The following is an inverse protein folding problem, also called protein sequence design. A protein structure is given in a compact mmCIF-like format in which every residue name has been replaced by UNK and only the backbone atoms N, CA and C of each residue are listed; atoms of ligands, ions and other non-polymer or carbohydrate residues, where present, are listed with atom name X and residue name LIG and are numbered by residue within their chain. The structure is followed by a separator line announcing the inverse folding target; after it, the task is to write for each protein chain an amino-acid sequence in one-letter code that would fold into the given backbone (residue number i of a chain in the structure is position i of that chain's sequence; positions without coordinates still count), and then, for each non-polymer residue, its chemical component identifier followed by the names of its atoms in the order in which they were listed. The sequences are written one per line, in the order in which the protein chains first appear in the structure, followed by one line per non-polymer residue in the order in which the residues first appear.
data_IF_178438678341
#
_entry.id   IF_178438678341
#
_cell.length_a   1.000
_cell.length_b   1.000
_cell.length_c   1.000
_cell.angle_alpha   90.00
_cell.angle_beta   90.00
_cell.angle_gamma   90.00
#
_symmetry.space_group_name_H-M   'P 1'
#
loop_
_entity.id
_entity.type
_entity.pdbx_description
1 polymer ?
#
# COMPACT_ATOMS: atom_id res chain seq x y z
N UNK A 1 15.36 16.28 -8.26
CA UNK A 1 15.93 15.54 -6.97
C UNK A 1 15.22 15.67 -5.80
N UNK A 2 14.86 16.66 -5.29
CA UNK A 2 14.08 16.93 -3.99
C UNK A 2 13.04 17.37 -4.78
N UNK A 3 12.28 18.26 -5.32
CA UNK A 3 11.53 18.59 -6.32
C UNK A 3 10.02 17.95 -6.22
N UNK A 4 10.53 16.58 -7.03
CA UNK A 4 10.07 15.84 -7.43
C UNK A 4 9.33 14.71 -6.86
N UNK A 5 9.80 14.58 -5.51
CA UNK A 5 9.10 13.96 -4.11
C UNK A 5 8.19 14.77 -3.21
N UNK A 6 8.34 16.09 -3.84
CA UNK A 6 6.95 16.91 -3.04
C UNK A 6 6.03 16.94 -2.36
N UNK A 7 4.98 16.38 -4.01
CA UNK A 7 4.01 16.02 -3.50
C UNK A 7 3.33 14.36 -2.45
N UNK A 8 4.12 13.32 -3.63
CA UNK A 8 4.31 12.37 -2.38
C UNK A 8 4.43 12.35 -1.10
N UNK A 9 5.71 13.66 -0.84
CA UNK A 9 5.51 13.71 0.76
C UNK A 9 4.35 14.58 1.33
N UNK A 10 3.78 15.61 0.82
CA UNK A 10 3.04 16.04 1.56
C UNK A 10 1.69 14.90 1.59
N UNK A 11 1.44 14.26 0.88
CA UNK A 11 0.69 13.88 0.42
C UNK A 11 0.51 12.27 1.53
N UNK A 12 1.63 11.79 2.13
CA UNK A 12 2.06 11.19 2.97
C UNK A 12 2.02 11.69 4.81
N UNK A 13 2.33 13.07 4.77
CA UNK A 13 1.86 13.41 5.60
C UNK A 13 0.98 13.92 5.95
N UNK A 14 0.29 14.31 5.06
CA UNK A 14 -1.74 14.80 5.35
C UNK A 14 -2.17 13.60 5.00
N UNK A 15 -1.89 12.05 5.45
CA UNK A 15 -2.15 10.69 5.23
C UNK A 15 -2.00 10.80 6.86
N UNK A 16 -1.41 10.68 7.37
CA UNK A 16 -0.14 10.49 8.93
C UNK A 16 -1.57 11.29 9.97
N UNK A 17 -1.74 12.70 9.12
CA UNK A 17 -2.89 13.50 10.12
C UNK A 17 -4.04 13.06 10.13
N UNK A 18 -4.38 11.97 8.88
CA UNK A 18 -5.50 11.35 8.88
C UNK A 18 -5.94 10.89 9.98
N UNK A 19 -4.72 9.55 10.09
CA UNK A 19 -4.19 8.60 11.11
C UNK A 19 -4.70 8.91 12.05
N UNK A 20 -4.06 10.33 12.66
CA UNK A 20 -3.96 10.55 13.77
C UNK A 20 -5.11 11.31 14.74
N UNK A 21 -5.92 12.09 13.64
CA UNK A 21 -7.39 11.99 13.72
C UNK A 21 -8.58 11.26 14.06
N UNK A 22 -8.36 10.31 13.50
CA UNK A 22 -8.83 9.06 13.72
C UNK A 22 -8.94 8.40 14.85
N UNK A 23 -7.35 8.55 15.36
CA UNK A 23 -6.79 7.63 17.03
C UNK A 23 -7.56 8.82 17.91
N UNK A 24 -7.50 10.04 17.71
CA UNK A 24 -7.93 10.70 18.70
C UNK A 24 -9.32 10.75 18.73
N UNK A 25 -9.99 10.40 17.52
CA UNK A 25 -11.83 10.25 17.65
C UNK A 25 -12.05 8.82 18.26
N UNK A 26 -11.46 7.96 18.70
CA UNK A 26 -10.89 6.73 18.82
C UNK A 26 -10.79 6.94 20.76
N UNK A 27 -10.03 7.68 20.97
CA UNK A 27 -10.04 8.61 22.23
C UNK A 27 -11.06 9.36 22.52
N UNK A 28 -11.36 10.23 22.51
CA UNK A 28 -12.43 11.05 22.24
C UNK A 28 -14.00 9.82 22.83
N UNK A 29 -14.38 9.44 22.18
CA UNK A 29 -14.75 8.14 22.37
C UNK A 29 -14.61 7.07 23.40
N UNK A 30 -13.63 6.76 23.34
CA UNK A 30 -13.13 6.04 24.89
C UNK A 30 -13.80 7.11 26.12
N UNK A 31 -13.14 7.78 26.45
CA UNK A 31 -13.25 8.87 27.12
C UNK A 31 -15.25 8.99 27.64
N UNK A 32 -15.90 9.13 26.55
CA UNK A 32 -17.14 9.37 26.54
C UNK A 32 -17.92 8.51 27.32
N UNK A 33 -17.19 7.24 26.68
CA UNK A 33 -18.12 5.90 27.15
C UNK A 33 -17.33 4.83 28.38
N UNK A 34 -16.25 5.66 28.77
CA UNK A 34 -15.60 5.92 30.16
C UNK A 34 -15.15 3.74 30.10
N UNK A 35 -14.61 3.74 28.78
CA UNK A 35 -13.60 2.21 28.80
C UNK A 35 -12.62 2.07 28.49
N UNK A 36 -11.98 1.80 29.86
CA UNK A 36 -10.72 1.56 29.99
C UNK A 36 -10.20 0.82 29.40
N UNK A 37 -8.99 1.22 28.90
CA UNK A 37 -7.99 0.13 28.34
C UNK A 37 -7.80 -0.96 28.95
N UNK A 38 -7.73 -2.23 28.46
CA UNK A 38 -7.62 -2.83 27.21
C UNK A 38 -8.87 -3.20 26.51
N UNK A 39 -9.91 -2.78 27.11
CA UNK A 39 -11.55 -3.38 26.50
C UNK A 39 -11.54 -2.43 25.14
N UNK A 40 -12.15 -3.54 24.66
CA UNK A 40 -12.17 -3.15 23.15
C UNK A 40 -13.65 -3.34 22.77
N UNK A 41 -14.42 -3.39 23.26
CA UNK A 41 -15.60 -3.78 23.40
C UNK A 41 -17.00 -2.75 24.59
N UNK A 42 -17.64 -2.81 24.25
CA UNK A 42 -19.16 -1.47 24.82
C UNK A 42 -19.87 -1.34 24.21
N UNK A 43 -20.03 0.32 23.85
CA UNK A 43 -21.35 0.47 23.07
C UNK A 43 -21.23 0.77 21.69
N UNK A 44 -22.48 0.44 21.18
CA UNK A 44 -22.40 -0.41 19.60
C UNK A 44 -21.65 0.83 18.92
N UNK A 45 -22.14 2.24 18.87
CA UNK A 45 -21.18 3.16 18.38
C UNK A 45 -20.19 3.55 18.49
N UNK A 46 -19.40 3.25 19.75
CA UNK A 46 -17.89 3.19 20.68
C UNK A 46 -16.96 1.77 19.65
N UNK A 47 -17.67 0.43 19.29
CA UNK A 47 -17.42 -0.66 18.40
C UNK A 47 -17.17 -0.48 17.18
N UNK A 48 -17.96 0.59 16.18
CA UNK A 48 -18.69 1.10 15.25
C UNK A 48 -17.37 1.76 14.83
N UNK A 49 -17.09 2.78 15.53
CA UNK A 49 -15.36 4.13 15.34
C UNK A 49 -14.16 3.53 16.06
N UNK A 50 -14.17 2.46 16.43
CA UNK A 50 -12.72 1.72 16.46
C UNK A 50 -12.76 0.25 15.52
N UNK A 51 -13.55 0.25 14.92
CA UNK A 51 -13.42 -1.13 14.02
C UNK A 51 -13.26 -0.03 12.75
N UNK A 52 -13.69 0.86 12.36
CA UNK A 52 -13.52 2.07 11.36
C UNK A 52 -11.72 2.48 11.27
N UNK A 53 -11.44 2.69 12.49
CA UNK A 53 -9.99 2.76 13.12
C UNK A 53 -9.01 1.94 12.33
N UNK A 54 -9.54 0.81 13.13
CA UNK A 54 -9.01 -0.45 12.76
C UNK A 54 -8.36 -0.58 11.32
N UNK A 55 -9.76 -0.83 10.82
CA UNK A 55 -9.53 -1.33 8.77
C UNK A 55 -8.62 -0.15 8.25
N UNK A 56 -8.93 1.10 9.03
CA UNK A 56 -8.05 1.82 8.18
C UNK A 56 -6.40 2.17 8.27
N UNK A 57 -6.21 1.28 9.47
CA UNK A 57 -4.88 1.38 9.70
C UNK A 57 -4.22 -0.49 9.12
N UNK A 58 -5.10 -1.24 8.89
CA UNK A 58 -4.86 -2.60 8.46
C UNK A 58 -4.42 -2.27 6.77
N UNK A 59 -5.34 -1.39 6.45
CA UNK A 59 -5.00 -1.00 4.63
C UNK A 59 -3.83 0.24 4.38
N UNK A 60 -3.33 0.97 5.37
CA UNK A 60 -2.56 2.47 5.48
C UNK A 60 -1.19 1.66 5.30
N UNK A 61 -0.61 0.36 5.47
CA UNK A 61 0.84 -0.09 5.35
C UNK A 61 0.59 -0.37 4.02
N UNK A 62 -0.32 -1.04 3.36
CA UNK A 62 -0.44 -1.00 2.00
C UNK A 62 -0.92 -0.02 1.26
N UNK A 63 -1.36 1.15 1.49
CA UNK A 63 -1.50 2.65 0.71
C UNK A 63 -0.23 3.28 0.41
N UNK A 64 0.88 3.65 2.03
CA UNK A 64 2.48 3.70 1.71
C UNK A 64 3.17 3.20 0.72
N UNK A 65 3.05 2.33 0.97
CA UNK A 65 4.02 1.06 0.14
C UNK A 65 3.75 1.55 -1.09
N UNK A 66 2.31 1.26 -1.79
CA UNK A 66 2.04 1.30 -3.26
C UNK A 66 2.28 3.08 -3.72
N UNK A 67 1.92 3.88 -2.42
CA UNK A 67 1.87 5.37 -3.20
C UNK A 67 3.36 5.67 -3.30
N UNK A 68 4.68 4.91 -2.59
CA UNK A 68 5.69 5.69 -2.55
C UNK A 68 6.45 4.78 -4.14
N UNK A 69 6.16 3.73 -4.44
CA UNK A 69 6.35 2.71 -5.43
C UNK A 69 5.84 3.29 -6.72
N UNK A 70 4.67 3.66 -6.87
CA UNK A 70 4.16 4.50 -7.83
C UNK A 70 4.81 5.83 -8.22
N UNK A 71 4.99 6.06 -6.59
CA UNK A 71 5.30 7.73 -7.13
C UNK A 71 6.72 7.83 -7.53
N UNK A 72 7.54 6.68 -7.38
CA UNK A 72 9.19 6.65 -8.18
C UNK A 72 8.63 5.71 -9.52
N UNK A 73 8.61 4.67 -9.40
CA UNK A 73 8.28 3.95 -10.94
C UNK A 73 6.97 4.65 -11.82
N UNK A 74 6.41 5.10 -11.78
CA UNK A 74 5.26 5.96 -12.57
C UNK A 74 5.59 7.60 -12.73
N UNK A 75 6.61 8.24 -12.26
CA UNK A 75 6.67 9.21 -12.63
C UNK A 75 7.98 9.24 -13.37
N UNK A 76 8.55 8.31 -13.98
CA UNK A 76 10.17 8.60 -15.05
C UNK A 76 9.29 7.66 -15.73
N UNK A 77 9.30 8.76 -16.48
CA UNK A 77 8.03 8.66 -18.21
C UNK A 77 7.21 7.14 -18.42
N UNK A 78 5.99 7.55 -18.74
CA UNK A 78 5.39 7.31 -19.93
C UNK A 78 5.71 7.60 -21.10
N UNK A 79 6.66 7.20 -21.89
CA UNK A 79 6.49 7.03 -23.35
C UNK A 79 5.47 6.26 -23.25
N UNK A 80 4.81 6.66 -24.40
CA UNK A 80 3.70 6.38 -24.63
C UNK A 80 3.79 4.99 -25.58
N UNK A 81 3.20 3.92 -24.91
CA UNK A 81 3.21 2.68 -25.92
C UNK A 81 2.39 1.67 -25.51
N UNK A 82 0.80 2.10 -26.42
CA UNK A 82 0.85 0.78 -27.25
C UNK A 82 1.24 -0.91 -26.60
N UNK A 83 -0.25 -1.51 -26.24
CA UNK A 83 -0.81 -2.97 -26.00
C UNK A 83 0.83 -3.86 -25.82
N UNK A 84 1.14 -4.01 -24.68
CA UNK A 84 2.37 -4.82 -24.09
C UNK A 84 2.68 -4.88 -23.03
N UNK A 85 1.28 -4.61 -22.07
CA UNK A 85 1.28 -4.36 -20.56
C UNK A 85 1.02 -5.79 -19.75
N UNK A 86 1.31 -6.99 -20.54
CA UNK A 86 2.19 -7.72 -19.65
C UNK A 86 3.37 -8.41 -19.15
N UNK A 87 4.29 -8.00 -19.56
CA UNK A 87 5.58 -8.32 -19.71
C UNK A 87 6.50 -7.58 -18.92
N UNK A 88 5.85 -6.05 -18.27
CA UNK A 88 6.70 -5.27 -18.02
C UNK A 88 6.62 -5.37 -16.37
N UNK A 89 5.49 -6.39 -16.24
CA UNK A 89 5.33 -6.41 -14.44
C UNK A 89 6.37 -7.39 -13.71
N UNK A 90 6.08 -8.17 -14.87
CA UNK A 90 7.44 -9.81 -14.61
C UNK A 90 8.60 -9.21 -14.03
N UNK A 91 9.26 -8.45 -15.65
CA UNK A 91 10.70 -8.17 -14.95
C UNK A 91 11.09 -7.06 -14.14
N UNK A 92 10.32 -6.20 -13.63
CA UNK A 92 10.42 -5.39 -12.45
C UNK A 92 10.63 -6.02 -11.02
N UNK A 93 9.25 -6.89 -10.89
CA UNK A 93 9.12 -8.20 -9.96
C UNK A 93 10.57 -8.77 -10.06
N UNK A 94 11.06 -9.93 -10.74
CA UNK A 94 12.31 -10.14 -10.96
C UNK A 94 13.65 -9.15 -10.70
N UNK A 95 13.47 -8.05 -11.01
CA UNK A 95 14.32 -7.29 -10.64
C UNK A 95 14.88 -6.87 -9.38
N UNK A 96 13.44 -6.85 -8.45
CA UNK A 96 13.18 -6.72 -7.16
C UNK A 96 13.57 -7.95 -6.35
N UNK A 97 13.68 -8.81 -6.64
CA UNK A 97 14.24 -10.64 -6.54
C UNK A 97 15.95 -10.50 -6.61
N UNK A 98 16.40 -10.32 -7.60
CA UNK A 98 17.50 -10.24 -7.68
C UNK A 98 18.40 -8.99 -6.36
N UNK A 99 18.06 -8.47 -6.63
CA UNK A 99 18.21 -7.30 -5.37
C UNK A 99 18.10 -7.51 -3.86
N UNK A 100 17.24 -8.08 -3.70
CA UNK A 100 16.83 -9.16 -2.19
C UNK A 100 18.42 -10.12 -1.71
N UNK A 101 19.02 -10.91 -2.85
CA UNK A 101 20.12 -11.67 -2.66
C UNK A 101 19.26 -13.33 -2.16
N UNK A 102 17.83 -13.36 -2.58
CA UNK A 102 17.54 -14.72 -1.58
C UNK A 102 17.17 -15.61 -2.76
N UNK A 103 17.51 -16.62 -3.26
CA UNK A 103 17.16 -17.12 -3.80
C UNK A 103 15.95 -18.60 -3.93
N UNK A 104 14.78 -17.54 -4.44
CA UNK A 104 13.50 -17.99 -4.54
C UNK A 104 13.53 -18.51 -6.05
N UNK A 105 14.16 -19.70 -6.13
CA UNK A 105 14.02 -20.73 -7.27
C UNK A 105 12.63 -20.67 -8.30
N UNK A 106 11.73 -19.68 -8.79
CA UNK A 106 10.31 -20.51 -9.05
C UNK A 106 10.66 -20.81 -10.28
N UNK A 107 10.17 -21.70 -10.89
CA UNK A 107 10.61 -22.41 -12.22
C UNK A 107 9.03 -21.94 -12.91
N UNK A 108 9.27 -21.50 -13.96
CA UNK A 108 8.25 -20.82 -14.69
C UNK A 108 7.45 -22.15 -14.87
N UNK A 109 6.48 -22.83 -14.99
CA UNK A 109 5.75 -23.47 -15.70
C UNK A 109 5.36 -23.39 -16.91
N UNK A 110 5.79 -24.70 -17.66
CA UNK A 110 5.52 -24.92 -19.16
C UNK A 110 4.11 -23.70 -19.76
N UNK A 111 3.70 -23.35 -19.57
CA UNK A 111 1.96 -22.20 -19.67
C UNK A 111 3.04 -21.27 -20.45
N UNK A 112 3.89 -20.31 -20.43
CA UNK A 112 4.37 -19.54 -20.50
C UNK A 112 5.26 -19.62 -22.20
N UNK A 113 5.87 -21.00 -22.20
CA UNK A 113 6.93 -21.23 -23.26
C UNK A 113 6.00 -21.93 -24.64
N UNK A 114 4.75 -22.29 -24.23
CA UNK A 114 3.78 -22.33 -25.44
C UNK A 114 3.34 -20.98 -26.23
N UNK A 115 2.83 -19.70 -25.50
CA UNK A 115 2.83 -18.91 -26.16
C UNK A 115 3.59 -17.94 -26.89
N UNK A 116 4.77 -18.21 -26.65
CA UNK A 116 5.76 -17.55 -27.55
C UNK A 116 6.64 -18.65 -28.95
N UNK A 117 5.73 -19.94 -29.35
CA UNK A 117 5.89 -20.15 -30.39
C UNK A 117 5.11 -19.64 -31.64
N UNK A 118 4.25 -19.12 -31.59
CA UNK A 118 3.19 -18.61 -32.29
C UNK A 118 2.86 -17.10 -33.06
N UNK A 119 3.94 -16.62 -33.01
CA UNK A 119 4.05 -15.39 -33.80
C UNK A 119 5.20 -15.30 -34.71
#
# INVERSE_FOLDING_TARGET
MAGDSSLLAAVSLLSACQQSYFALQVGRVRLKYKIAPPAVTGSLEFERIFRAQQNSLEFYSVFIISLWMAGWYFNQEFPMMDLNEADCLEEKVLGFCNLSGSPVHIRPSQVFLGLCRSR
#
